data_IF_513300808544
#
_entry.id   IF_513300808544
#
_cell.length_a   1.000
_cell.length_b   1.000
_cell.length_c   1.000
_cell.angle_alpha   90.00
_cell.angle_beta   90.00
_cell.angle_gamma   90.00
#
_symmetry.space_group_name_H-M   'P 1'
#
loop_
_entity.id
_entity.type
_entity.pdbx_description
1 polymer ?
#
# COMPACT_ATOMS: atom_id res chain seq x y z
N UNK A 1 46.34 -54.41 -1.41
CA UNK A 1 44.91 -54.79 -1.45
C UNK A 1 44.00 -53.26 -0.56
N UNK A 2 44.65 -53.26 0.99
CA UNK A 2 44.24 -51.61 1.56
C UNK A 2 44.32 -50.42 0.56
N UNK A 3 45.51 -50.40 0.06
CA UNK A 3 45.90 -49.28 -0.43
C UNK A 3 44.92 -48.52 -1.55
N UNK A 4 44.55 -49.76 -2.83
CA UNK A 4 43.66 -49.17 -3.80
C UNK A 4 42.03 -48.81 -3.03
N UNK A 5 41.51 -49.81 -2.18
CA UNK A 5 40.45 -49.18 -1.43
C UNK A 5 40.60 -48.05 -1.19
N UNK A 6 41.58 -47.54 -0.66
CA UNK A 6 41.64 -46.50 0.22
C UNK A 6 41.32 -44.97 -1.10
N UNK A 7 42.07 -45.10 -2.01
CA UNK A 7 41.91 -44.05 -3.26
C UNK A 7 40.52 -44.41 -3.99
N UNK A 8 40.05 -45.57 -3.97
CA UNK A 8 38.81 -45.79 -4.47
C UNK A 8 37.38 -44.85 -3.07
N UNK A 9 37.92 -45.19 -2.46
CA UNK A 9 36.60 -44.09 -1.57
C UNK A 9 37.09 -42.25 -1.74
N UNK A 10 38.17 -41.97 -1.97
CA UNK A 10 38.66 -40.52 -1.88
C UNK A 10 37.77 -39.99 -3.37
N UNK A 11 38.20 -41.09 -4.49
CA UNK A 11 37.98 -40.96 -5.61
C UNK A 11 36.23 -40.57 -5.38
N UNK A 12 35.94 -41.33 -4.59
CA UNK A 12 34.52 -41.06 -4.56
C UNK A 12 33.37 -40.84 -3.93
N UNK A 13 33.95 -40.02 -2.88
CA UNK A 13 33.85 -39.24 -1.90
C UNK A 13 34.24 -37.35 -2.61
N UNK A 14 34.90 -37.34 -3.66
CA UNK A 14 35.20 -36.43 -4.83
C UNK A 14 34.04 -35.65 -5.62
N UNK A 15 33.56 -36.76 -6.23
CA UNK A 15 32.40 -37.25 -7.45
C UNK A 15 31.15 -36.67 -6.42
N UNK A 16 31.12 -37.21 -5.07
CA UNK A 16 29.62 -36.63 -4.67
C UNK A 16 29.53 -35.18 -4.12
N UNK A 17 30.74 -34.70 -4.16
CA UNK A 17 31.03 -33.33 -4.01
C UNK A 17 30.71 -32.11 -4.88
N UNK A 18 30.36 -32.51 -6.17
CA UNK A 18 30.14 -32.12 -7.43
C UNK A 18 28.45 -32.08 -7.71
N UNK A 19 27.84 -33.05 -6.70
CA UNK A 19 26.30 -33.35 -7.76
C UNK A 19 25.64 -32.11 -6.59
N UNK A 20 26.11 -31.66 -5.36
CA UNK A 20 25.25 -30.46 -4.61
C UNK A 20 25.83 -28.89 -5.33
N UNK A 21 24.93 -29.16 -6.68
CA UNK A 21 24.83 -27.12 -7.06
C UNK A 21 24.11 -26.87 -7.70
N UNK A 22 22.58 -27.05 -6.95
CA UNK A 22 21.32 -26.26 -7.48
C UNK A 22 21.66 -25.12 -6.46
N UNK A 23 22.56 -24.17 -6.57
CA UNK A 23 22.11 -23.04 -6.26
C UNK A 23 21.66 -22.28 -6.95
N UNK A 24 20.55 -22.11 -7.09
CA UNK A 24 19.43 -20.67 -7.03
C UNK A 24 20.39 -19.19 -6.71
N UNK A 25 21.31 -18.70 -7.08
CA UNK A 25 22.19 -17.81 -6.84
C UNK A 25 21.09 -16.62 -7.36
N UNK A 26 20.55 -16.81 -6.42
CA UNK A 26 19.79 -15.11 -6.47
C UNK A 26 20.84 -13.95 -7.01
N UNK A 27 20.96 -13.50 -8.40
CA UNK A 27 22.31 -12.23 -8.25
C UNK A 27 21.51 -11.05 -7.54
N UNK A 28 23.07 -10.89 -7.02
CA UNK A 28 22.42 -10.24 -6.20
C UNK A 28 22.64 -8.54 -6.64
N UNK A 29 22.20 -8.41 -7.83
CA UNK A 29 22.04 -7.05 -8.98
C UNK A 29 20.71 -6.86 -9.10
N UNK A 30 20.52 -7.67 -9.40
CA UNK A 30 18.45 -8.08 -10.23
C UNK A 30 17.81 -7.89 -8.30
N UNK A 31 18.33 -8.02 -7.04
CA UNK A 31 17.19 -7.44 -5.84
C UNK A 31 17.39 -5.81 -5.34
N UNK A 32 18.55 -5.52 -6.09
CA UNK A 32 18.77 -3.99 -5.64
C UNK A 32 18.21 -3.20 -6.47
N UNK A 33 18.22 -3.46 -7.77
CA UNK A 33 16.93 -3.33 -8.85
C UNK A 33 15.65 -3.04 -8.83
N UNK A 34 15.20 -4.50 -8.23
CA UNK A 34 13.56 -4.64 -7.50
C UNK A 34 13.47 -3.64 -6.97
N UNK A 35 14.40 -3.53 -5.76
CA UNK A 35 14.01 -3.05 -4.40
C UNK A 35 13.71 -1.41 -5.34
N UNK A 36 15.05 -0.85 -6.05
CA UNK A 36 14.72 0.50 -6.40
C UNK A 36 13.51 1.23 -7.27
N UNK A 37 13.59 0.21 -7.95
CA UNK A 37 12.38 0.40 -8.83
C UNK A 37 11.00 -0.01 -8.23
N UNK A 38 10.36 -0.46 -6.87
CA UNK A 38 9.16 -0.64 -6.59
C UNK A 38 9.39 0.98 -5.75
N UNK A 39 10.60 1.27 -4.62
CA UNK A 39 10.64 2.41 -4.28
C UNK A 39 10.67 3.72 -5.05
N UNK A 40 11.03 3.96 -6.17
CA UNK A 40 10.94 4.83 -7.59
C UNK A 40 9.31 4.98 -8.27
N UNK A 41 8.65 3.71 -8.12
CA UNK A 41 6.96 3.91 -8.21
C UNK A 41 5.93 4.06 -7.13
N UNK A 42 6.69 4.23 -5.71
CA UNK A 42 5.90 4.32 -4.73
C UNK A 42 6.04 6.18 -4.78
N UNK A 43 7.71 6.94 -4.92
CA UNK A 43 7.77 8.25 -5.32
C UNK A 43 7.44 9.05 -6.31
N UNK A 44 7.24 8.09 -7.48
CA UNK A 44 7.08 9.18 -8.71
C UNK A 44 5.95 8.77 -9.64
N UNK A 45 5.17 7.42 -9.27
CA UNK A 45 3.60 7.54 -9.37
C UNK A 45 2.85 9.11 -9.26
N UNK A 46 3.19 9.45 -8.76
CA UNK A 46 2.44 10.94 -8.75
C UNK A 46 1.51 10.65 -7.15
N UNK A 47 1.41 9.79 -6.61
CA UNK A 47 0.14 9.48 -5.80
C UNK A 47 0.19 10.23 -4.14
N UNK A 48 1.53 10.80 -4.21
CA UNK A 48 1.39 11.63 -2.98
C UNK A 48 1.14 13.08 -3.27
N UNK A 49 0.66 13.44 -4.52
CA UNK A 49 -0.04 14.94 -5.26
C UNK A 49 -1.43 14.65 -4.84
N UNK A 50 -1.44 13.54 -4.97
CA UNK A 50 -3.02 13.69 -4.58
C UNK A 50 -3.85 13.78 -3.48
N UNK A 51 -2.67 13.34 -2.55
CA UNK A 51 -3.41 13.02 -0.90
C UNK A 51 -3.33 14.79 -0.29
N UNK A 52 -2.67 15.51 -0.82
CA UNK A 52 -2.37 17.16 -0.53
C UNK A 52 -3.38 18.18 -0.31
N UNK A 53 -4.20 17.67 -1.13
CA UNK A 53 -5.82 18.63 -1.40
C UNK A 53 -6.99 17.50 -0.75
N UNK A 54 -8.01 18.55 -0.27
CA UNK A 54 -9.20 18.18 0.53
C UNK A 54 -10.15 17.51 -1.02
N UNK A 55 -10.82 16.54 -1.17
CA UNK A 55 -11.24 16.21 -2.25
C UNK A 55 -12.89 16.63 -1.96
N UNK A 56 -13.12 17.17 -2.87
CA UNK A 56 -14.82 18.16 -2.32
C UNK A 56 -15.92 17.46 -3.21
N UNK A 57 -15.75 16.31 -4.59
CA UNK A 57 -16.09 15.82 -5.61
C UNK A 57 -16.51 14.59 -5.94
N UNK A 58 -17.20 13.56 -5.93
CA UNK A 58 -17.42 12.68 -6.17
C UNK A 58 -16.62 12.68 -7.78
N UNK A 59 -16.37 11.03 -8.09
CA UNK A 59 -15.42 10.49 -9.52
C UNK A 59 -14.33 10.13 -8.55
N UNK A 60 -13.57 9.80 -9.76
CA UNK A 60 -12.44 8.62 -9.42
C UNK A 60 -11.16 9.84 -9.51
N UNK A 61 -10.36 9.18 -8.63
CA UNK A 61 -8.71 9.86 -8.43
C UNK A 61 -7.83 9.93 -9.39
N UNK A 62 -8.36 8.63 -10.50
CA UNK A 62 -7.30 8.38 -11.27
C UNK A 62 -6.03 8.13 -10.68
N UNK A 63 -6.31 7.20 -9.85
CA UNK A 63 -5.04 6.34 -9.14
C UNK A 63 -4.20 5.71 -10.23
N UNK A 64 -2.84 5.75 -10.57
CA UNK A 64 -2.31 4.91 -11.23
C UNK A 64 -2.10 3.08 -10.68
N UNK A 65 -2.75 2.41 -12.10
CA UNK A 65 -2.32 0.51 -11.77
C UNK A 65 -0.90 0.35 -12.03
N UNK A 66 -0.39 1.00 -12.50
CA UNK A 66 0.92 0.80 -13.54
C UNK A 66 2.08 1.63 -13.49
N UNK A 67 3.41 1.30 -13.27
CA UNK A 67 4.41 2.18 -13.34
C UNK A 67 6.04 1.29 -13.75
N UNK A 68 6.65 1.57 -14.88
CA UNK A 68 7.18 1.10 -15.23
C UNK A 68 7.66 -0.81 -15.19
N UNK A 69 6.42 -1.35 -15.46
CA UNK A 69 6.06 -2.73 -15.28
C UNK A 69 5.89 -3.16 -13.76
N UNK A 70 5.61 -2.46 -12.89
CA UNK A 70 5.33 -2.20 -11.24
C UNK A 70 3.95 -2.36 -11.30
N UNK A 71 3.21 -3.52 -11.07
CA UNK A 71 2.08 -3.86 -10.92
C UNK A 71 1.35 -2.88 -9.50
N UNK A 72 0.34 -2.01 -9.52
CA UNK A 72 -0.46 -1.58 -8.40
C UNK A 72 -1.64 -1.57 -8.30
N UNK A 73 -1.71 -1.49 -7.25
CA UNK A 73 -3.01 -2.11 -6.83
C UNK A 73 -3.58 -1.04 -5.39
N UNK A 74 -4.77 -1.01 -4.78
CA UNK A 74 -5.44 -0.21 -4.05
C UNK A 74 -5.92 -1.36 -3.14
N UNK A 75 -6.04 -0.63 -1.52
CA UNK A 75 -7.04 -1.33 -0.57
C UNK A 75 -7.57 -0.11 0.21
N UNK A 76 -8.64 0.27 -0.08
CA UNK A 76 -9.54 1.14 0.81
C UNK A 76 -10.05 0.41 2.22
N UNK A 77 -9.68 1.49 3.16
CA UNK A 77 -10.06 1.38 5.00
C UNK A 77 -11.42 1.19 5.18
N UNK A 78 -12.05 2.59 3.89
CA UNK A 78 -13.23 3.03 4.24
C UNK A 78 -13.83 2.55 2.75
N UNK A 79 -14.19 1.53 2.09
CA UNK A 79 -14.89 1.57 0.72
C UNK A 79 -16.15 1.99 0.24
N UNK A 80 -16.61 2.53 1.31
CA UNK A 80 -18.17 3.13 1.07
C UNK A 80 -17.92 4.99 0.18
N UNK A 81 -16.52 5.23 1.11
CA UNK A 81 -15.86 6.47 0.76
C UNK A 81 -15.24 6.35 -0.22
N UNK A 82 -14.09 5.86 -0.28
CA UNK A 82 -12.86 5.69 -1.75
C UNK A 82 -12.96 4.33 -1.56
N UNK A 83 -13.12 3.54 -2.82
CA UNK A 83 -13.17 1.90 -3.07
C UNK A 83 -11.84 1.62 -3.70
N UNK A 84 -11.75 0.63 -4.11
CA UNK A 84 -10.67 -0.17 -4.14
C UNK A 84 -9.44 0.31 -5.37
N UNK A 85 -10.63 1.05 -6.49
CA UNK A 85 -10.44 1.33 -7.53
C UNK A 85 -9.90 3.01 -7.72
N UNK A 86 -10.43 3.47 -6.56
CA UNK A 86 -9.87 4.75 -6.26
C UNK A 86 -11.49 5.79 -7.09
N UNK A 87 -12.47 5.01 -6.89
CA UNK A 87 -13.71 6.38 -7.02
C UNK A 87 -13.88 6.52 -5.68
N UNK A 88 -13.93 8.04 -5.55
CA UNK A 88 -15.08 9.03 -4.26
C UNK A 88 -16.48 8.63 -4.79
N UNK A 89 -16.92 8.52 -3.25
CA UNK A 89 -18.55 8.82 -3.01
C UNK A 89 -18.18 9.79 -1.93
N UNK A 90 -18.73 11.16 -1.92
CA UNK A 90 -18.83 12.10 -0.67
C UNK A 90 -20.11 11.31 0.11
N UNK A 91 -19.54 11.58 1.64
CA UNK A 91 -20.54 11.10 2.77
C UNK A 91 -21.18 11.71 2.75
N UNK A 92 -22.56 11.36 3.37
CA UNK A 92 -24.14 12.11 4.04
C UNK A 92 -23.86 12.16 5.13
N UNK A 93 -22.47 12.29 6.28
CA UNK A 93 -22.89 12.73 7.40
C UNK A 93 -20.89 13.03 7.67
N UNK A 94 -20.84 13.84 8.82
CA UNK A 94 -19.39 14.61 9.31
C UNK A 94 -18.83 13.26 9.85
N UNK A 95 -17.53 13.33 9.83
CA UNK A 95 -17.11 12.82 10.32
C UNK A 95 -16.53 13.62 12.01
N UNK A 96 -16.88 12.66 12.97
CA UNK A 96 -16.56 13.32 14.22
C UNK A 96 -15.70 12.00 14.96
N UNK A 97 -14.42 12.39 15.38
CA UNK A 97 -13.18 11.72 16.12
C UNK A 97 -14.10 11.31 17.79
N UNK A 98 -14.30 10.27 17.81
CA UNK A 98 -14.87 9.40 19.06
C UNK A 98 -14.23 9.78 20.04
N UNK A 99 -12.74 10.75 19.96
CA UNK A 99 -12.11 10.95 21.29
C UNK A 99 -12.86 12.31 21.86
N UNK A 100 -13.14 13.13 20.78
CA UNK A 100 -13.43 14.78 21.06
C UNK A 100 -15.47 14.63 21.36
N UNK A 101 -15.86 13.40 21.90
CA UNK A 101 -17.40 13.12 21.51
C UNK A 101 -16.99 12.98 23.24
N UNK A 102 -16.44 13.15 24.02
CA UNK A 102 -16.16 12.52 25.73
C UNK A 102 -16.69 14.29 26.28
N UNK A 103 -17.85 14.38 27.61
CA UNK A 103 -17.82 15.39 28.36
C UNK A 103 -18.11 16.33 27.73
N UNK A 104 -18.15 16.58 26.58
CA UNK A 104 -18.67 17.57 25.82
C UNK A 104 -19.82 18.14 25.08
N UNK A 105 -20.90 18.90 25.08
CA UNK A 105 -21.81 19.13 24.83
C UNK A 105 -22.08 19.50 23.50
N UNK A 106 -23.00 18.73 22.81
CA UNK A 106 -23.39 18.61 21.06
C UNK A 106 -23.08 19.39 20.41
N UNK A 107 -23.37 20.92 20.72
CA UNK A 107 -23.83 22.02 20.07
C UNK A 107 -22.41 23.04 20.10
N UNK A 108 -21.26 22.51 20.83
CA UNK A 108 -19.78 22.77 20.24
C UNK A 108 -19.21 22.36 19.59
N UNK A 109 -19.59 21.06 18.07
CA UNK A 109 -19.31 20.87 17.72
C UNK A 109 -19.39 21.48 16.11
N UNK A 110 -20.55 22.37 16.09
CA UNK A 110 -21.01 23.15 15.24
C UNK A 110 -20.12 24.27 14.76
N UNK A 111 -19.92 23.78 13.66
CA UNK A 111 -18.71 24.62 12.73
C UNK A 111 -17.51 24.37 12.63
N UNK A 112 -17.59 22.95 12.95
CA UNK A 112 -16.55 22.22 12.79
C UNK A 112 -15.92 21.55 11.65
N UNK A 113 -14.71 21.33 11.11
CA UNK A 113 -14.59 20.92 9.76
C UNK A 113 -14.10 19.61 9.70
N UNK A 114 -15.71 18.91 8.91
CA UNK A 114 -15.84 17.32 8.93
C UNK A 114 -15.47 16.52 8.00
N UNK A 115 -14.29 16.91 7.83
CA UNK A 115 -13.64 16.50 6.90
C UNK A 115 -13.13 14.82 7.04
N UNK A 116 -13.28 13.93 6.21
CA UNK A 116 -13.26 11.96 6.42
C UNK A 116 -11.98 12.10 5.88
N UNK A 117 -10.80 11.38 7.24
CA UNK A 117 -9.74 10.98 6.97
C UNK A 117 -9.75 9.50 6.17
N UNK A 118 -9.42 9.25 4.82
CA UNK A 118 -9.38 7.94 5.00
C UNK A 118 -8.37 7.48 3.64
N UNK A 119 -7.90 6.12 4.50
CA UNK A 119 -6.40 5.07 4.34
C UNK A 119 -6.99 4.57 3.43
N UNK A 120 -6.03 4.53 2.68
CA UNK A 120 -5.76 3.52 0.96
C UNK A 120 -4.55 3.00 1.17
N UNK A 121 -4.06 1.45 1.40
CA UNK A 121 -3.04 0.54 1.22
C UNK A 121 -2.73 0.67 -0.04
N UNK A 122 -1.30 1.05 -0.78
CA UNK A 122 -1.21 0.63 -2.08
C UNK A 122 -0.56 -0.65 -1.57
N UNK A 123 -0.40 -1.66 -3.04
CA UNK A 123 0.60 -2.93 -2.68
C UNK A 123 0.77 -2.58 -4.01
N UNK A 124 2.17 -2.46 -4.13
CA UNK A 124 3.07 -2.43 -5.56
C UNK A 124 3.63 -4.01 -5.56
N UNK A 125 3.73 -4.12 -6.84
CA UNK A 125 4.23 -6.11 -7.08
C UNK A 125 5.22 -5.75 -8.17
N UNK A 126 6.47 -6.41 -8.25
CA UNK A 126 7.18 -6.19 -9.65
C UNK A 126 8.30 -7.91 -9.32
N UNK A 127 8.04 -8.59 -10.46
CA UNK A 127 8.83 -9.89 -10.21
C UNK A 127 8.89 -10.49 -8.94
N UNK A 128 7.53 -10.50 -8.91
CA UNK A 128 7.24 -11.94 -7.29
C UNK A 128 7.54 -11.29 -6.33
N UNK A 129 8.13 -10.07 -5.68
CA UNK A 129 8.61 -9.34 -4.69
C UNK A 129 7.21 -7.91 -5.19
N UNK A 130 6.93 -8.14 -3.43
CA UNK A 130 6.14 -7.18 -3.08
C UNK A 130 6.04 -6.16 -2.23
N UNK A 131 6.06 -5.00 -2.18
CA UNK A 131 5.98 -3.64 -1.04
C UNK A 131 4.48 -2.82 -0.91
N UNK A 132 4.45 -2.78 0.10
CA UNK A 132 3.00 -1.80 0.51
C UNK A 132 3.48 -0.35 1.08
N UNK A 133 2.70 0.82 0.66
CA UNK A 133 2.59 2.29 1.00
C UNK A 133 1.57 2.30 1.40
N UNK A 134 1.02 3.72 2.51
CA UNK A 134 -0.33 3.98 2.55
C UNK A 134 -0.20 5.39 1.78
N UNK A 135 -1.35 5.65 1.32
CA UNK A 135 -2.07 7.06 1.39
C UNK A 135 -3.23 7.31 2.17
N UNK A 136 -2.92 9.00 2.75
CA UNK A 136 -4.19 9.25 3.47
C UNK A 136 -4.97 10.54 2.52
N UNK A 137 -5.88 10.16 2.28
CA UNK A 137 -6.77 11.19 1.86
C UNK A 137 -7.59 11.84 2.63
N UNK A 138 -8.37 13.31 2.60
CA UNK A 138 -9.34 13.72 2.95
C UNK A 138 -10.59 14.09 2.40
N UNK A 139 -11.65 13.79 2.76
CA UNK A 139 -13.07 13.55 1.73
C UNK A 139 -14.03 14.86 2.98
N UNK A 140 -14.35 15.83 2.31
CA UNK A 140 -15.44 16.29 1.95
C UNK A 140 -16.33 15.87 2.29
N UNK A 141 -17.54 16.04 3.29
CA UNK A 141 -19.04 15.23 2.80
C UNK A 141 -19.97 16.06 2.13
N UNK A 142 -20.67 15.21 1.39
CA UNK A 142 -21.58 16.03 0.20
C UNK A 142 -22.50 17.75 1.04
N UNK A 143 -22.29 18.56 -0.60
CA UNK A 143 -22.81 20.19 0.23
C UNK A 143 -24.48 19.68 0.79
N UNK A 144 -24.52 20.42 1.93
CA UNK A 144 -25.46 20.81 2.71
C UNK A 144 -25.14 19.37 3.95
N UNK A 145 -24.48 18.74 4.23
CA UNK A 145 -23.82 18.11 5.26
C UNK A 145 -22.99 18.38 5.94
N UNK A 146 -23.42 19.04 7.03
CA UNK A 146 -22.68 19.75 7.89
C UNK A 146 -22.77 19.28 9.42
N UNK A 147 -21.67 18.98 10.52
CA UNK A 147 -22.24 18.95 11.51
C UNK A 147 -23.35 19.80 12.49
N UNK A 148 -22.91 20.87 11.60
CA UNK A 148 -24.58 21.96 11.98
C UNK A 148 -25.67 21.23 11.79
N UNK A 149 -26.23 20.02 11.03
CA UNK A 149 -27.34 19.18 10.98
C UNK A 149 -27.13 18.07 11.98
N UNK A 150 -26.63 18.13 13.17
CA UNK A 150 -26.99 17.04 14.39
C UNK A 150 -27.71 17.04 14.78
N UNK A 151 -28.77 16.67 14.53
CA UNK A 151 -30.31 17.27 15.14
C UNK A 151 -30.44 15.53 16.10
N UNK A 152 -29.84 15.98 17.11
CA UNK A 152 -30.69 14.98 18.70
C UNK A 152 -29.27 14.50 18.92
#
# INVERSE_FOLDING_TARGET
MKKILFLLTILLVAFALVGCKNDETEDPDVVDTTFRLLMEAEDLSGMANKTSAVIREAGSLGLPTSYQGVQISYQSRNVNIIDNTGNVTLPTECWIESRDQQGVSKSQFNNLNDNWPVVVDVILTYQGQTRTAKLLFVVAPQEGFTCNKYLG
#
